data_IF_082063793999
#
_entry.id   IF_082063793999
#
_cell.length_a   1.000
_cell.length_b   1.000
_cell.length_c   1.000
_cell.angle_alpha   90.00
_cell.angle_beta   90.00
_cell.angle_gamma   90.00
#
_symmetry.space_group_name_H-M   'P 1'
#
loop_
_entity.id
_entity.type
_entity.pdbx_description
1 polymer ?
#
# COMPACT_ATOMS: atom_id res chain seq x y z
N UNK A 1 8.03 63.64 12.57
CA UNK A 1 7.02 62.44 12.20
C UNK A 1 7.16 61.53 12.30
N UNK A 2 7.24 60.24 13.41
CA UNK A 2 7.66 59.20 13.22
C UNK A 2 6.18 57.97 12.75
N UNK A 3 5.97 57.42 12.10
CA UNK A 3 5.10 56.54 11.57
C UNK A 3 5.24 55.32 12.22
N UNK A 4 4.37 54.92 12.70
CA UNK A 4 4.80 53.36 13.52
C UNK A 4 4.44 52.49 12.79
N UNK A 5 5.16 52.00 11.75
CA UNK A 5 4.40 50.28 11.00
C UNK A 5 4.04 49.42 12.12
N UNK A 6 2.38 49.44 12.37
CA UNK A 6 2.03 48.20 12.93
C UNK A 6 2.54 47.01 12.05
N UNK A 7 2.91 46.42 12.06
CA UNK A 7 3.37 45.29 11.88
C UNK A 7 1.64 44.33 11.83
N UNK A 8 0.84 43.59 11.09
CA UNK A 8 -0.36 43.05 11.37
C UNK A 8 0.47 40.96 10.92
N UNK A 9 0.81 41.20 12.65
CA UNK A 9 1.37 39.38 12.89
C UNK A 9 -0.26 38.86 12.52
N UNK A 10 -0.23 37.95 11.07
CA UNK A 10 -1.35 37.18 11.12
C UNK A 10 -1.10 36.08 12.34
N UNK A 11 -1.64 35.80 13.33
CA UNK A 11 -2.08 34.99 14.51
C UNK A 11 -2.45 33.63 13.15
N UNK A 12 -1.51 32.70 13.55
CA UNK A 12 -1.41 31.53 12.43
C UNK A 12 -2.62 30.71 14.02
N UNK A 13 -3.87 30.88 13.22
CA UNK A 13 -4.72 29.67 13.94
C UNK A 13 -4.34 28.59 14.36
N UNK A 14 -4.28 27.66 16.01
CA UNK A 14 -3.59 26.53 16.12
C UNK A 14 -4.25 25.59 15.51
N UNK A 15 -3.00 25.20 14.97
CA UNK A 15 -3.10 23.81 14.09
C UNK A 15 -4.12 22.83 14.62
N UNK A 16 -5.08 22.23 14.73
CA UNK A 16 -5.90 21.40 14.60
C UNK A 16 -5.87 20.01 14.28
N UNK A 17 -4.92 18.82 15.09
CA UNK A 17 -4.45 17.59 14.37
C UNK A 17 -5.41 17.02 13.24
N UNK A 18 -5.46 17.08 12.22
CA UNK A 18 -6.70 16.21 11.77
C UNK A 18 -7.25 15.16 12.00
N UNK A 19 -6.80 14.25 12.92
CA UNK A 19 -7.34 13.31 13.91
C UNK A 19 -8.57 13.51 14.67
N UNK A 20 -8.55 14.94 14.80
CA UNK A 20 -9.73 15.82 15.67
C UNK A 20 -10.97 16.23 14.27
N UNK A 21 -11.22 15.66 12.94
CA UNK A 21 -11.94 15.91 12.17
C UNK A 21 -12.28 14.71 11.89
N UNK A 22 -13.47 14.09 12.54
CA UNK A 22 -13.64 12.72 12.17
C UNK A 22 -14.96 12.85 10.86
N UNK A 23 -15.53 14.00 11.14
CA UNK A 23 -16.26 14.00 9.59
C UNK A 23 -15.90 14.49 8.28
N UNK A 24 -14.69 14.86 8.03
CA UNK A 24 -13.94 14.77 7.10
C UNK A 24 -13.77 13.35 6.38
N UNK A 25 -13.24 12.04 7.41
CA UNK A 25 -13.01 11.12 7.41
C UNK A 25 -13.67 10.00 7.26
N UNK A 26 -15.15 10.35 7.32
CA UNK A 26 -16.29 9.49 6.53
C UNK A 26 -16.37 9.75 5.21
N UNK A 27 -16.33 10.93 5.08
CA UNK A 27 -16.36 11.14 3.33
C UNK A 27 -15.47 11.68 2.55
N UNK A 28 -14.00 11.25 3.02
CA UNK A 28 -13.02 10.38 2.90
C UNK A 28 -13.37 8.39 2.25
N UNK A 29 -13.70 7.75 3.35
CA UNK A 29 -14.10 6.22 3.51
C UNK A 29 -15.41 6.46 2.16
N UNK A 30 -16.32 7.17 2.29
CA UNK A 30 -17.26 6.76 1.17
C UNK A 30 -16.65 7.25 -0.36
N UNK A 31 -15.99 8.22 -0.48
CA UNK A 31 -15.34 8.43 -2.00
C UNK A 31 -14.05 7.34 -2.30
N UNK A 32 -13.20 6.75 -1.25
CA UNK A 32 -12.73 5.83 -1.71
C UNK A 32 -13.36 4.56 -2.51
N UNK A 33 -14.48 4.32 -1.18
CA UNK A 33 -15.59 3.05 -1.85
C UNK A 33 -16.16 2.95 -3.27
N UNK A 34 -16.66 4.96 -3.29
CA UNK A 34 -16.72 5.38 -4.88
C UNK A 34 -15.92 5.15 -5.94
N UNK A 35 -14.58 5.21 -5.69
CA UNK A 35 -13.40 5.44 -6.35
C UNK A 35 -13.55 6.94 -6.65
N UNK A 36 -13.88 7.68 -6.24
CA UNK A 36 -13.75 9.67 -6.64
C UNK A 36 -12.65 10.15 -5.82
N UNK A 37 -12.01 9.54 -4.43
CA UNK A 37 -11.00 10.24 -3.80
C UNK A 37 -9.54 10.31 -4.63
N UNK A 38 -9.44 11.54 -4.87
CA UNK A 38 -7.90 12.02 -5.37
C UNK A 38 -7.47 12.81 -4.41
N UNK A 39 -6.17 13.19 -4.69
CA UNK A 39 -5.12 14.29 -3.61
C UNK A 39 -4.71 14.91 -4.73
N UNK A 40 -4.80 16.45 -4.68
CA UNK A 40 -3.74 17.00 -5.31
C UNK A 40 -2.26 17.36 -5.02
N UNK A 41 -0.86 16.15 -5.54
CA UNK A 41 0.08 16.15 -4.65
C UNK A 41 1.60 16.20 -5.70
N UNK A 42 2.79 16.76 -5.23
CA UNK A 42 3.72 16.99 -6.11
C UNK A 42 5.01 15.52 -5.72
N UNK A 43 4.49 14.48 -6.30
CA UNK A 43 5.01 13.18 -6.63
C UNK A 43 6.81 13.34 -6.79
N UNK A 44 7.14 12.83 -5.89
CA UNK A 44 8.96 13.32 -5.79
C UNK A 44 9.51 12.01 -6.35
N UNK A 45 9.09 11.23 -6.72
CA UNK A 45 9.58 9.70 -7.25
C UNK A 45 9.34 8.52 -6.62
N UNK A 46 10.23 7.40 -6.56
CA UNK A 46 10.34 5.87 -6.03
C UNK A 46 11.45 5.66 -5.68
N UNK A 47 12.12 5.77 -4.74
CA UNK A 47 13.35 4.86 -4.22
C UNK A 47 13.29 3.25 -3.68
N UNK A 48 14.23 2.22 -3.62
CA UNK A 48 14.73 1.29 -3.43
C UNK A 48 14.91 1.28 -1.72
N UNK A 49 14.12 0.62 -0.90
CA UNK A 49 14.27 -0.39 0.61
C UNK A 49 14.64 -1.15 0.68
N UNK A 50 14.78 -1.38 1.87
CA UNK A 50 14.95 -3.14 2.61
C UNK A 50 14.34 -3.56 3.01
N UNK A 51 13.51 -2.72 3.14
CA UNK A 51 12.35 -3.34 4.41
C UNK A 51 10.90 -2.94 4.10
N UNK A 52 9.71 -3.98 4.43
CA UNK A 52 8.61 -3.89 3.81
C UNK A 52 7.99 -2.81 4.46
N UNK A 53 8.17 -2.01 5.12
CA UNK A 53 7.18 -1.72 6.46
C UNK A 53 8.05 -1.15 7.59
N UNK A 54 7.92 0.04 8.19
CA UNK A 54 8.38 1.04 9.21
C UNK A 54 8.21 2.41 8.38
N UNK A 55 8.00 2.98 9.84
CA UNK A 55 8.06 4.66 9.67
C UNK A 55 9.21 5.31 9.56
N UNK A 56 10.26 5.21 9.97
CA UNK A 56 11.73 5.40 9.72
C UNK A 56 12.08 4.94 8.42
N UNK A 57 11.58 3.85 7.87
CA UNK A 57 12.18 3.62 6.50
C UNK A 57 11.54 4.80 5.76
N UNK A 58 10.26 4.74 5.48
CA UNK A 58 9.36 6.27 5.30
C UNK A 58 10.13 7.07 4.78
N UNK A 59 10.14 8.10 6.41
CA UNK A 59 11.16 9.34 6.65
C UNK A 59 12.00 9.07 5.90
N UNK A 60 13.14 8.54 6.03
CA UNK A 60 14.39 8.31 5.47
C UNK A 60 14.31 8.73 3.33
N UNK A 61 13.19 7.88 3.57
CA UNK A 61 13.75 7.89 1.64
C UNK A 61 12.62 8.79 1.38
N UNK A 62 11.85 9.41 2.14
CA UNK A 62 11.26 10.78 1.44
C UNK A 62 11.93 11.73 1.81
N UNK A 63 13.05 12.04 2.85
CA UNK A 63 13.86 12.61 2.79
C UNK A 63 14.75 12.63 1.63
N UNK A 64 15.38 11.29 1.56
CA UNK A 64 16.44 11.22 0.28
C UNK A 64 16.07 11.95 -1.08
N UNK A 65 14.55 11.16 -1.43
CA UNK A 65 13.92 11.71 -2.64
C UNK A 65 13.26 13.32 -2.65
N UNK A 66 13.33 13.80 -1.36
CA UNK A 66 13.40 15.41 -1.42
C UNK A 66 14.29 16.25 -1.51
N UNK A 67 15.73 15.52 -1.03
CA UNK A 67 16.43 15.93 -1.10
C UNK A 67 17.21 16.02 -2.46
N UNK A 68 17.27 14.71 -3.23
CA UNK A 68 17.66 14.82 -4.91
C UNK A 68 17.17 15.41 -5.70
N UNK A 69 15.97 15.61 -5.50
CA UNK A 69 15.40 16.79 -6.38
C UNK A 69 15.48 18.52 -5.92
N UNK A 70 16.42 18.97 -4.85
CA UNK A 70 17.39 19.76 -4.64
C UNK A 70 18.39 19.87 -5.39
N UNK A 71 19.18 18.77 -5.86
CA UNK A 71 20.47 18.59 -6.14
C UNK A 71 21.19 19.31 -6.95
N UNK A 72 21.62 19.76 -6.88
CA UNK A 72 22.80 20.43 -7.91
C UNK A 72 22.58 21.26 -9.35
N UNK A 73 22.17 22.54 -8.19
CA UNK A 73 22.99 23.74 -8.92
C UNK A 73 24.64 23.41 -9.05
N UNK A 74 25.12 22.43 -9.45
CA UNK A 74 26.66 22.28 -9.67
C UNK A 74 27.16 22.09 -10.98
N UNK A 75 27.72 22.79 -11.96
CA UNK A 75 28.61 22.59 -13.20
C UNK A 75 28.98 20.88 -12.92
N UNK A 76 28.59 20.96 -14.40
CA UNK A 76 29.06 19.67 -15.33
C UNK A 76 28.00 18.68 -14.67
N UNK A 77 26.98 18.19 -15.54
CA UNK A 77 27.39 17.05 -16.76
C UNK A 77 25.22 16.65 -17.28
N UNK A 78 25.93 16.68 -19.13
CA UNK A 78 24.81 16.17 -19.83
C UNK A 78 24.22 14.93 -19.30
N UNK A 79 23.01 14.69 -18.49
CA UNK A 79 22.50 13.48 -17.75
C UNK A 79 21.17 13.77 -17.57
N UNK A 80 20.28 13.66 -18.47
CA UNK A 80 18.87 13.91 -18.49
C UNK A 80 18.55 12.84 -16.56
N UNK A 81 18.74 13.34 -15.70
CA UNK A 81 18.13 12.61 -14.53
C UNK A 81 17.76 13.43 -13.24
N UNK A 82 17.69 14.51 -13.56
CA UNK A 82 17.25 15.60 -12.41
C UNK A 82 15.66 15.07 -12.41
N UNK A 83 14.84 14.33 -11.22
CA UNK A 83 13.99 13.50 -11.08
C UNK A 83 13.17 14.91 -10.97
N UNK A 84 12.97 15.44 -11.71
CA UNK A 84 11.60 16.55 -11.73
C UNK A 84 10.84 16.12 -11.13
N UNK A 85 10.46 17.18 -9.92
CA UNK A 85 9.09 16.87 -9.44
C UNK A 85 7.88 17.29 -9.76
N UNK A 86 6.88 16.07 -10.24
CA UNK A 86 5.95 16.19 -10.74
C UNK A 86 4.47 16.84 -10.30
N UNK A 87 3.59 17.84 -10.58
CA UNK A 87 2.21 17.70 -10.41
C UNK A 87 1.14 16.70 -10.40
N UNK A 88 1.14 16.11 -9.69
CA UNK A 88 -0.13 14.92 -9.73
C UNK A 88 -1.28 14.81 -9.03
N UNK A 89 -1.91 13.74 -9.78
CA UNK A 89 -3.24 13.66 -9.13
C UNK A 89 -3.06 12.33 -8.14
N UNK A 90 -3.21 12.32 -7.22
CA UNK A 90 -2.85 10.98 -6.12
C UNK A 90 -4.50 10.28 -5.93
N UNK A 91 -5.07 9.60 -6.88
CA UNK A 91 -6.38 8.41 -7.07
C UNK A 91 -6.03 7.31 -6.10
N UNK A 92 -7.07 7.55 -5.08
CA UNK A 92 -7.07 6.29 -3.89
C UNK A 92 -8.37 5.80 -4.22
N UNK A 93 -8.53 4.28 -4.54
CA UNK A 93 -9.68 3.70 -4.71
C UNK A 93 -9.65 2.10 -3.64
N UNK A 94 -10.73 1.42 -3.76
CA UNK A 94 -10.33 0.35 -2.96
C UNK A 94 -9.16 -0.99 -4.09
N UNK A 95 -9.17 -0.64 -4.75
CA UNK A 95 -8.41 -1.41 -6.05
C UNK A 95 -6.94 -1.01 -6.47
N UNK A 96 -6.53 -0.22 -6.59
CA UNK A 96 -5.48 0.77 -6.64
C UNK A 96 -4.92 2.40 -6.30
N UNK A 97 -3.88 2.33 -6.46
CA UNK A 97 -3.06 3.71 -6.20
C UNK A 97 -2.90 3.97 -7.39
N UNK A 98 -3.05 5.39 -8.18
CA UNK A 98 -2.79 5.49 -9.23
C UNK A 98 -2.45 6.71 -9.21
N UNK A 99 -0.94 7.32 -9.73
CA UNK A 99 -0.62 8.88 -9.91
C UNK A 99 -0.80 9.41 -11.36
N UNK A 100 -1.26 10.44 -11.69
CA UNK A 100 -1.70 11.04 -13.03
C UNK A 100 -1.18 12.25 -13.05
N UNK A 101 -0.33 12.30 -14.37
CA UNK A 101 0.34 13.82 -14.24
C UNK A 101 -0.53 14.81 -14.56
N UNK A 102 -0.27 15.65 -13.74
CA UNK A 102 -1.66 16.87 -14.06
C UNK A 102 -1.75 17.65 -15.14
N UNK A 103 -0.87 18.09 -15.52
CA UNK A 103 -0.67 18.76 -16.94
C UNK A 103 -0.73 17.64 -18.33
N UNK A 104 -0.35 16.54 -18.33
CA UNK A 104 0.25 15.91 -19.22
C UNK A 104 -1.36 14.63 -19.34
N UNK A 105 -2.12 14.75 -17.96
CA UNK A 105 -3.03 13.57 -17.89
C UNK A 105 -2.57 11.85 -18.21
N UNK A 106 -1.39 11.63 -17.83
CA UNK A 106 -0.70 10.37 -18.39
C UNK A 106 -0.61 9.86 -17.43
N UNK A 107 -0.80 8.35 -17.22
CA UNK A 107 -0.54 7.57 -15.89
C UNK A 107 0.83 7.67 -15.49
N UNK A 108 1.38 7.66 -14.00
CA UNK A 108 3.19 7.38 -13.97
C UNK A 108 2.93 6.64 -13.21
N UNK A 109 1.96 6.27 -12.46
CA UNK A 109 1.53 4.81 -11.30
C UNK A 109 0.63 4.50 -11.24
N UNK A 110 0.42 2.67 -11.75
CA UNK A 110 -0.53 2.30 -11.37
C UNK A 110 -0.46 1.29 -10.77
N UNK A 111 -0.91 1.38 -9.25
CA UNK A 111 -0.25 0.64 -8.07
C UNK A 111 -1.40 -0.70 -7.36
N UNK A 112 -1.53 -1.99 -7.32
CA UNK A 112 -2.86 -2.64 -6.97
C UNK A 112 -2.24 -2.38 -5.39
N UNK A 113 -3.24 -2.02 -4.86
CA UNK A 113 -3.42 -2.21 -3.03
C UNK A 113 -3.10 -2.96 -2.41
N UNK A 114 -3.10 -4.03 -3.10
CA UNK A 114 -2.70 -5.80 -2.46
C UNK A 114 -1.38 -5.53 -2.40
N UNK A 115 -0.80 -5.19 -3.63
CA UNK A 115 1.30 -4.76 -3.11
C UNK A 115 1.86 -3.98 -2.29
N UNK A 116 0.66 -2.89 -1.79
CA UNK A 116 1.03 -1.80 -1.16
C UNK A 116 0.97 -2.79 0.37
N UNK A 117 2.08 -2.46 1.39
CA UNK A 117 3.02 -3.17 2.61
C UNK A 117 2.80 -2.33 3.41
N UNK A 118 2.96 -0.90 2.96
CA UNK A 118 2.72 -0.06 4.65
C UNK A 118 2.70 1.33 3.92
N UNK A 119 2.23 2.29 4.60
CA UNK A 119 1.92 3.73 4.62
C UNK A 119 2.08 4.31 5.77
N UNK A 120 2.47 5.98 5.38
CA UNK A 120 2.84 6.83 6.33
C UNK A 120 3.29 8.16 6.02
N UNK A 121 2.09 9.40 7.17
CA UNK A 121 2.72 10.24 6.71
C UNK A 121 4.46 10.70 7.36
N UNK A 122 4.77 11.65 7.03
CA UNK A 122 6.20 11.91 7.59
C UNK A 122 5.78 12.58 8.45
N UNK A 123 6.54 12.69 9.68
CA UNK A 123 6.81 13.11 10.95
C UNK A 123 7.36 14.86 11.04
N UNK A 124 8.55 14.77 10.31
CA UNK A 124 8.83 15.83 10.04
C UNK A 124 8.46 17.10 8.86
N UNK A 125 7.20 16.63 8.20
CA UNK A 125 7.04 17.00 7.17
C UNK A 125 5.37 16.66 7.25
N UNK A 126 4.73 17.69 7.86
CA UNK A 126 2.86 17.57 7.66
C UNK A 126 2.35 17.07 6.41
N UNK A 127 2.73 17.75 5.26
CA UNK A 127 2.38 17.73 4.20
C UNK A 127 3.06 16.42 3.40
N UNK A 128 3.83 15.86 4.12
CA UNK A 128 4.59 14.48 3.74
C UNK A 128 4.08 13.02 3.52
N UNK A 129 3.58 12.31 2.30
CA UNK A 129 3.07 11.02 2.65
C UNK A 129 3.60 10.21 1.82
N UNK A 130 4.19 9.18 2.35
CA UNK A 130 5.22 7.69 1.87
C UNK A 130 3.74 6.40 1.54
N UNK A 131 4.30 5.37 0.84
CA UNK A 131 3.73 4.08 0.73
C UNK A 131 4.94 3.04 0.47
N UNK A 132 4.75 2.34 0.75
CA UNK A 132 5.93 0.94 0.63
C UNK A 132 5.30 -0.11 -0.32
N UNK A 133 5.54 -0.50 -1.78
CA UNK A 133 4.99 -1.35 -2.37
C UNK A 133 6.23 -2.83 -2.83
N UNK A 134 5.74 -3.36 -3.31
CA UNK A 134 6.38 -4.76 -3.88
C UNK A 134 6.23 -4.18 -5.39
N UNK A 135 6.95 -3.99 -6.12
CA UNK A 135 7.60 -4.10 -7.62
C UNK A 135 7.03 -5.35 -8.24
N UNK A 136 6.68 -5.43 -9.21
CA UNK A 136 5.78 -6.48 -9.93
C UNK A 136 6.90 -7.28 -10.95
N UNK A 137 7.71 -6.23 -11.12
CA UNK A 137 8.89 -6.89 -12.28
C UNK A 137 10.25 -7.65 -11.05
N UNK A 138 11.08 -6.61 -10.52
CA UNK A 138 12.03 -7.02 -9.70
C UNK A 138 11.64 -7.51 -8.33
N UNK A 139 10.16 -7.61 -7.78
CA UNK A 139 10.28 -8.43 -6.53
C UNK A 139 11.07 -7.61 -5.67
N UNK A 140 11.55 -6.00 -5.79
CA UNK A 140 12.18 -5.54 -4.39
C UNK A 140 10.98 -4.73 -4.00
N UNK A 141 11.12 -4.10 -2.82
CA UNK A 141 10.68 -3.21 -2.01
C UNK A 141 10.64 -1.39 -2.41
N UNK A 142 9.93 -1.08 -3.10
CA UNK A 142 10.13 0.59 -3.44
C UNK A 142 9.05 0.99 -2.97
N UNK A 143 9.61 2.56 -2.18
CA UNK A 143 9.27 3.05 -1.21
C UNK A 143 8.46 4.74 -2.49
N UNK A 144 7.40 5.00 -2.91
CA UNK A 144 7.15 6.02 -3.42
C UNK A 144 7.17 7.57 -2.24
N UNK A 145 7.37 8.56 -2.84
CA UNK A 145 7.55 9.62 -1.88
C UNK A 145 6.32 10.56 -2.49
N UNK A 146 5.54 11.57 -1.75
CA UNK A 146 4.36 12.43 -2.11
C UNK A 146 4.76 13.81 -1.24
N UNK A 147 4.25 14.96 -1.94
CA UNK A 147 4.08 16.08 -0.80
C UNK A 147 2.48 16.51 -1.40
N UNK A 148 1.56 16.50 -0.36
CA UNK A 148 0.22 17.00 -0.38
C UNK A 148 0.70 18.55 -0.78
N UNK A 149 -0.44 18.75 -1.87
CA UNK A 149 -0.15 20.63 -2.20
C UNK A 149 -1.45 21.24 -0.89
N UNK A 150 -2.45 20.69 -1.05
CA UNK A 150 -3.59 21.73 0.19
C UNK A 150 -3.68 20.37 1.52
N UNK A 151 -3.61 19.17 1.32
CA UNK A 151 -4.12 18.31 2.16
C UNK A 151 -2.86 17.90 3.39
N UNK A 152 -3.15 17.03 4.52
CA UNK A 152 -2.04 16.52 5.36
C UNK A 152 -1.32 15.19 4.88
N UNK A 153 -0.73 14.83 5.14
CA UNK A 153 0.09 13.77 5.02
C UNK A 153 -0.37 12.48 5.39
N UNK A 154 -1.40 12.98 6.59
CA UNK A 154 -2.12 12.24 7.67
C UNK A 154 -3.05 11.89 7.01
N UNK A 155 -3.93 12.81 6.18
CA UNK A 155 -5.28 12.11 5.50
C UNK A 155 -5.12 11.52 4.49
N UNK A 156 -3.50 11.69 3.54
CA UNK A 156 -3.32 10.50 2.51
C UNK A 156 -3.28 9.19 3.28
N UNK A 157 -2.98 9.44 3.99
CA UNK A 157 -2.51 8.27 4.48
C UNK A 157 -3.58 7.58 5.51
N UNK A 158 -4.35 7.75 5.96
CA UNK A 158 -6.16 7.50 6.38
C UNK A 158 -7.23 7.18 4.89
N UNK A 159 -6.74 7.87 3.98
CA UNK A 159 -7.59 7.61 2.86
C UNK A 159 -6.96 6.22 2.01
N UNK A 160 -5.87 6.28 2.00
CA UNK A 160 -5.18 4.55 1.92
C UNK A 160 -5.45 3.40 3.07
N UNK A 161 -5.63 4.25 3.96
CA UNK A 161 -6.30 3.13 5.32
C UNK A 161 -7.26 2.77 4.73
N UNK A 162 -8.51 3.19 4.68
CA UNK A 162 -9.31 2.93 4.06
C UNK A 162 -9.69 1.89 2.65
N UNK A 163 -8.42 2.42 1.55
CA UNK A 163 -8.69 1.50 0.94
C UNK A 163 -8.31 0.20 0.88
N UNK A 164 -7.36 0.25 1.92
CA UNK A 164 -6.79 -1.43 2.64
C UNK A 164 -8.21 -2.14 3.06
N UNK A 165 -8.77 -1.52 3.72
CA UNK A 165 -10.29 -1.87 4.98
C UNK A 165 -11.04 -2.63 3.93
N UNK A 166 -11.45 -1.37 2.46
CA UNK A 166 -12.27 -1.52 1.53
C UNK A 166 -12.12 -2.76 0.62
N UNK A 167 -10.49 -3.00 0.55
CA UNK A 167 -9.87 -4.42 -0.44
C UNK A 167 -10.31 -5.86 0.27
N UNK A 168 -9.62 -5.39 1.83
CA UNK A 168 -10.02 -6.55 2.86
C UNK A 168 -11.51 -7.40 2.74
N UNK A 169 -12.33 -6.19 3.01
CA UNK A 169 -13.56 -6.81 3.13
C UNK A 169 -14.19 -7.18 2.09
N UNK A 170 -13.74 -6.80 0.39
CA UNK A 170 -14.13 -7.57 -1.00
C UNK A 170 -13.52 -8.72 -1.15
N UNK A 171 -11.84 -8.88 -0.54
CA UNK A 171 -11.46 -10.17 -0.63
C UNK A 171 -12.19 -10.90 0.36
N UNK A 172 -12.43 -10.84 1.74
CA UNK A 172 -13.48 -11.50 2.34
C UNK A 172 -14.74 -11.94 2.16
N UNK A 173 -15.05 -11.60 1.24
CA UNK A 173 -16.65 -11.28 0.53
C UNK A 173 -16.63 -12.19 -0.47
N UNK A 174 -15.72 -12.20 -0.86
CA UNK A 174 -15.21 -13.52 -2.48
C UNK A 174 -14.67 -14.47 -2.12
N UNK A 175 -14.12 -15.14 -1.01
CA UNK A 175 -13.87 -15.51 -0.03
C UNK A 175 -15.18 -16.16 0.00
N UNK A 176 -15.82 -15.98 0.98
CA UNK A 176 -16.73 -16.51 0.96
C UNK A 176 -18.31 -16.84 0.24
N UNK A 177 -18.39 -16.13 -0.49
CA UNK A 177 -19.08 -16.61 -1.91
C UNK A 177 -18.28 -17.94 -2.76
N UNK A 178 -16.76 -17.76 -2.61
CA UNK A 178 -16.46 -19.02 -3.55
C UNK A 178 -16.16 -20.08 -2.18
N UNK A 179 -16.36 -20.11 -1.17
CA UNK A 179 -16.38 -21.31 -0.11
C UNK A 179 -14.93 -21.64 0.09
N UNK A 180 -13.93 -20.66 -0.16
CA UNK A 180 -12.84 -20.85 0.31
C UNK A 180 -12.31 -20.25 1.58
N UNK A 181 -11.83 -21.07 2.72
CA UNK A 181 -11.61 -20.25 3.94
C UNK A 181 -9.96 -20.32 3.66
N UNK A 182 -9.07 -19.13 3.74
CA UNK A 182 -7.88 -18.80 4.13
C UNK A 182 -7.41 -18.60 5.55
N UNK A 183 -6.89 -19.49 6.02
CA UNK A 183 -6.24 -19.12 7.42
C UNK A 183 -5.09 -18.81 7.37
N UNK A 184 -4.61 -17.45 8.03
CA UNK A 184 -3.24 -16.62 7.95
C UNK A 184 -2.94 -17.43 9.42
N UNK A 185 -1.87 -18.30 8.93
CA UNK A 185 -0.89 -18.25 10.28
C UNK A 185 0.58 -17.61 9.90
N UNK A 186 1.54 -17.42 11.02
CA UNK A 186 2.66 -16.87 11.02
C UNK A 186 3.61 -17.60 9.77
N UNK A 187 3.88 -18.72 10.46
CA UNK A 187 4.62 -19.87 9.43
C UNK A 187 4.00 -20.78 8.38
N UNK A 188 2.54 -20.72 8.00
CA UNK A 188 1.81 -21.51 7.33
C UNK A 188 0.60 -20.56 6.60
N UNK A 189 0.64 -20.59 5.37
CA UNK A 189 -0.69 -19.90 4.46
C UNK A 189 -1.02 -21.60 4.35
N UNK A 190 -2.83 -21.80 5.05
CA UNK A 190 -3.36 -23.27 4.44
C UNK A 190 -4.13 -22.88 3.78
N UNK A 191 -5.17 -23.22 2.51
CA UNK A 191 -5.99 -22.85 1.77
C UNK A 191 -7.46 -24.50 1.68
N UNK A 192 -8.89 -23.99 2.57
CA UNK A 192 -9.08 -24.78 2.57
C UNK A 192 -10.12 -24.39 1.49
N UNK A 193 -10.83 -25.66 0.63
CA UNK A 193 -11.94 -24.92 -0.33
C UNK A 193 -13.16 -25.79 0.17
N UNK A 194 -14.54 -25.44 0.81
CA UNK A 194 -15.61 -26.39 0.73
C UNK A 194 -16.31 -26.23 -0.49
N UNK A 195 -16.60 -27.15 -1.04
CA UNK A 195 -16.94 -27.06 -2.22
C UNK A 195 -16.79 -28.51 -3.09
N UNK A 196 -18.15 -28.94 -3.74
CA UNK A 196 -18.22 -30.11 -4.31
C UNK A 196 -17.45 -30.64 -5.54
N UNK A 197 -15.70 -30.38 -5.72
CA UNK A 197 -15.10 -31.15 -6.79
C UNK A 197 -13.63 -31.14 -6.39
N UNK A 198 -13.48 -32.14 -5.37
CA UNK A 198 -11.86 -32.43 -5.78
C UNK A 198 -11.82 -33.53 -6.64
N UNK A 199 -11.25 -33.44 -7.86
CA UNK A 199 -10.40 -34.38 -8.56
C UNK A 199 -9.10 -34.35 -7.43
N UNK A 200 -8.90 -36.00 -6.88
CA UNK A 200 -7.83 -35.98 -6.52
C UNK A 200 -7.10 -36.26 -7.38
N UNK A 201 -5.89 -35.79 -7.23
CA UNK A 201 -4.69 -36.13 -8.16
C UNK A 201 -4.01 -37.48 -7.99
N UNK A 202 -3.56 -37.49 -9.23
CA UNK A 202 -3.14 -39.09 -9.47
C UNK A 202 -2.04 -39.25 -8.35
N UNK A 203 -1.20 -38.48 -7.97
CA UNK A 203 -0.68 -38.91 -6.79
C UNK A 203 -1.37 -38.96 -5.32
N UNK A 204 -2.65 -38.08 -4.79
CA UNK A 204 -3.14 -38.61 -3.90
C UNK A 204 -4.40 -39.90 -4.29
N UNK A 205 -3.85 -40.73 -5.11
CA UNK A 205 -4.87 -41.80 -5.40
C UNK A 205 -3.94 -42.72 -5.28
N UNK A 206 -2.93 -42.64 -5.63
CA UNK A 206 -1.60 -43.76 -5.17
C UNK A 206 -1.00 -43.49 -3.73
N UNK A 207 -0.61 -42.19 -2.85
CA UNK A 207 -0.87 -42.80 -1.70
C UNK A 207 -2.02 -43.48 -0.65
N UNK A 208 -2.72 -42.60 -1.48
CA UNK A 208 -4.68 -43.74 -0.67
C UNK A 208 -4.46 -45.30 -0.97
N UNK A 209 -3.90 -45.26 -2.00
CA UNK A 209 -3.97 -47.17 -2.68
C UNK A 209 -2.67 -47.70 -1.81
N UNK A 210 -2.21 -47.10 -1.50
CA UNK A 210 -0.59 -47.49 -0.57
C UNK A 210 -0.93 -48.03 0.91
N UNK A 211 -1.75 -47.16 1.51
CA UNK A 211 -2.10 -46.92 2.96
C UNK A 211 -3.25 -48.07 2.77
N UNK A 212 -4.24 -47.69 2.15
CA UNK A 212 -5.33 -49.11 1.67
C UNK A 212 -4.90 -50.48 2.00
N UNK A 213 -3.35 -50.97 1.28
CA UNK A 213 -2.59 -52.06 1.11
C UNK A 213 -2.25 -52.24 2.04
N UNK A 214 -1.17 -51.81 2.71
CA UNK A 214 -0.47 -51.60 4.05
C UNK A 214 -1.76 -51.93 5.34
N UNK A 215 -3.09 -51.51 5.68
CA UNK A 215 -4.06 -51.56 6.30
C UNK A 215 -4.68 -53.36 5.85
N UNK A 216 -4.59 -53.83 4.54
CA UNK A 216 -4.98 -55.11 4.36
C UNK A 216 -3.91 -56.32 4.90
N UNK A 217 -2.18 -55.74 5.21
CA UNK A 217 -1.75 -56.62 4.77
C UNK A 217 -1.42 -57.20 6.12
N UNK A 218 -1.76 -56.77 7.35
CA UNK A 218 -1.72 -57.35 9.04
C UNK A 218 -2.67 -57.79 9.50
N UNK A 219 -3.78 -58.61 9.02
CA UNK A 219 -4.97 -59.49 9.07
C UNK A 219 -4.61 -60.51 8.78
N UNK A 220 -3.65 -61.53 8.32
CA UNK A 220 -3.47 -62.71 7.54
C UNK A 220 -2.38 -63.15 8.55
N UNK A 221 -2.32 -63.72 10.00
CA UNK A 221 -1.56 -64.74 10.55
C UNK A 221 -2.72 -65.40 11.27
N UNK A 222 -2.58 -66.44 11.16
CA UNK A 222 -3.58 -67.98 11.81
C UNK A 222 -2.20 -68.34 12.34
N UNK A 223 -2.57 -68.36 13.75
CA UNK A 223 -1.65 -69.32 14.63
C UNK A 223 -1.95 -70.71 14.51
N UNK A 224 -0.80 -71.64 14.16
CA UNK A 224 -1.33 -73.01 14.06
C UNK A 224 -0.18 -73.61 15.17
N UNK A 225 -0.32 -74.21 16.25
CA UNK A 225 -0.01 -75.74 17.22
C UNK A 225 1.42 -75.44 17.64
#
# INVERSE_FOLDING_TARGET
MNRLRKSFRRSKEPHVPECSKPHQWESDEKAVRSGTCNFHVKYLGCIEVYESRGMPVCEEALHKLKNDSKGVRGFFRRGKSGRKKTRAVLWVTADALRVVDEDSKGLIVDQTIEKVSFCAPDRTYERGFSYICRDGTTRRWMCHGFMAIKDSGERLSHAVGCAFAACLERKQKREKDCGVTVTWNADKTSFTRQGSFRQTTMTERMDQEELDAEAQGDAASPGSM
#
